data_IF_954587902315
#
_entry.id   IF_954587902315
#
_cell.length_a   1.000
_cell.length_b   1.000
_cell.length_c   1.000
_cell.angle_alpha   90.00
_cell.angle_beta   90.00
_cell.angle_gamma   90.00
#
_symmetry.space_group_name_H-M   'P 1'
#
loop_
_entity.id
_entity.type
_entity.pdbx_description
1 polymer ?
#
# COMPACT_ATOMS: atom_id res chain seq x y z
N UNK A 1 -19.93 -5.29 7.61
CA UNK A 1 -18.92 -5.01 6.92
C UNK A 1 -17.67 -5.50 7.36
N UNK A 2 -16.97 -6.05 6.10
CA UNK A 2 -15.65 -6.40 6.17
C UNK A 2 -14.83 -5.33 6.44
N UNK A 3 -13.40 -5.05 7.34
CA UNK A 3 -12.64 -3.97 6.82
C UNK A 3 -11.22 -4.59 5.98
N UNK A 4 -10.96 -4.08 5.24
CA UNK A 4 -9.58 -4.17 4.35
C UNK A 4 -8.63 -4.25 4.36
N UNK A 5 -7.48 -4.30 4.01
CA UNK A 5 -6.20 -4.29 4.11
C UNK A 5 -5.61 -4.15 2.79
N UNK A 6 -5.28 -2.82 2.78
CA UNK A 6 -4.38 -2.19 1.43
C UNK A 6 -2.77 -2.05 1.60
N UNK A 7 -2.55 -2.24 -0.01
CA UNK A 7 -0.73 -1.90 0.29
C UNK A 7 -0.56 -0.92 -0.87
N UNK A 8 -0.95 0.47 -0.95
CA UNK A 8 -0.69 1.46 -1.71
C UNK A 8 1.18 2.12 -1.72
N UNK A 9 1.32 2.28 -3.44
CA UNK A 9 2.67 3.35 -3.40
C UNK A 9 2.00 4.65 -3.85
N UNK A 10 2.87 5.49 -3.71
CA UNK A 10 2.66 6.55 -5.41
C UNK A 10 4.09 6.62 -5.99
N UNK A 11 3.64 6.49 -7.18
CA UNK A 11 4.95 6.50 -8.04
C UNK A 11 5.59 7.73 -8.53
N UNK A 12 6.77 8.33 -9.17
CA UNK A 12 6.78 9.00 -10.27
C UNK A 12 5.99 9.73 -11.24
N UNK A 13 5.83 10.51 -11.99
CA UNK A 13 5.29 10.78 -13.15
C UNK A 13 6.16 10.26 -14.60
N UNK A 14 4.49 9.08 -14.86
CA UNK A 14 4.65 8.20 -16.03
C UNK A 14 5.47 7.01 -15.84
N UNK A 15 5.51 6.62 -14.59
CA UNK A 15 5.73 5.27 -14.53
C UNK A 15 4.68 4.19 -14.47
N UNK A 16 3.42 4.50 -14.65
CA UNK A 16 2.41 3.37 -15.07
C UNK A 16 2.45 3.90 -16.31
N UNK A 17 3.34 3.02 -17.09
CA UNK A 17 3.32 2.57 -18.62
C UNK A 17 2.86 1.13 -18.95
N UNK A 18 2.59 0.62 -20.61
CA UNK A 18 2.32 -0.76 -20.11
C UNK A 18 3.41 -1.76 -19.98
N UNK A 19 4.41 -1.38 -20.68
CA UNK A 19 5.73 -2.06 -20.15
C UNK A 19 6.15 -2.23 -18.52
N UNK A 20 5.79 -1.33 -17.73
CA UNK A 20 5.96 -1.06 -16.22
C UNK A 20 4.93 -2.19 -15.58
N UNK A 21 3.69 -1.95 -16.16
CA UNK A 21 2.37 -2.46 -15.84
C UNK A 21 2.99 -4.24 -16.13
N UNK A 22 3.31 -4.56 -17.50
CA UNK A 22 4.18 -6.18 -17.31
C UNK A 22 4.85 -6.49 -16.64
N UNK A 23 5.95 -5.80 -16.44
CA UNK A 23 7.07 -6.28 -15.54
C UNK A 23 6.32 -6.20 -13.92
N UNK A 24 5.32 -5.64 -13.88
CA UNK A 24 4.48 -5.92 -12.17
C UNK A 24 3.46 -6.80 -12.23
N UNK A 25 3.27 -7.67 -13.01
CA UNK A 25 2.27 -8.75 -13.33
C UNK A 25 3.60 -9.56 -13.61
N UNK A 26 4.69 -9.45 -14.01
CA UNK A 26 5.33 -10.58 -14.01
C UNK A 26 6.38 -10.95 -12.37
N UNK A 27 6.32 -9.86 -11.21
CA UNK A 27 6.86 -9.51 -10.29
C UNK A 27 5.94 -10.22 -9.55
N UNK A 28 4.86 -10.21 -9.74
CA UNK A 28 3.73 -10.74 -8.41
C UNK A 28 3.56 -12.46 -8.58
N UNK A 29 3.67 -12.72 -10.52
CA UNK A 29 3.93 -14.13 -10.43
C UNK A 29 5.12 -14.53 -9.56
N UNK A 30 6.38 -13.94 -9.46
CA UNK A 30 7.58 -14.33 -8.60
C UNK A 30 6.94 -14.65 -7.36
N UNK A 31 5.94 -13.98 -6.93
CA UNK A 31 5.09 -14.45 -5.23
C UNK A 31 4.22 -15.54 -5.30
N UNK A 32 3.96 -15.68 -6.44
CA UNK A 32 2.73 -16.94 -6.73
C UNK A 32 1.71 -16.50 -7.02
N UNK A 33 1.31 -15.21 -7.10
CA UNK A 33 -0.09 -14.04 -7.70
C UNK A 33 -0.35 -14.24 -8.96
N UNK A 34 -1.13 -14.60 -9.65
CA UNK A 34 -1.26 -14.74 -11.26
C UNK A 34 -2.52 -13.56 -11.54
N UNK A 35 -2.91 -13.18 -12.73
CA UNK A 35 -4.15 -12.67 -13.02
C UNK A 35 -4.79 -13.35 -14.12
N UNK A 36 -4.65 -14.49 -14.27
CA UNK A 36 -4.63 -15.61 -15.26
C UNK A 36 -5.73 -16.35 -14.52
N UNK A 37 -6.48 -16.78 -15.26
CA UNK A 37 -7.92 -17.83 -14.80
C UNK A 37 -7.62 -19.15 -15.12
N UNK A 38 -8.06 -20.05 -14.56
CA UNK A 38 -8.11 -21.42 -14.60
C UNK A 38 -8.51 -21.59 -16.28
N UNK A 39 -10.01 -20.87 -15.93
CA UNK A 39 -10.39 -21.29 -18.02
C UNK A 39 -10.12 -20.38 -18.77
N UNK A 40 -8.84 -19.38 -18.73
CA UNK A 40 -8.58 -18.46 -19.66
C UNK A 40 -8.78 -17.21 -19.32
N UNK A 41 -7.78 -16.32 -19.80
CA UNK A 41 -8.18 -14.95 -19.62
C UNK A 41 -7.61 -14.48 -18.33
N UNK A 42 -8.15 -12.81 -18.31
CA UNK A 42 -7.78 -12.06 -17.07
C UNK A 42 -9.20 -11.88 -16.75
N UNK A 43 -9.36 -11.17 -15.46
CA UNK A 43 -10.42 -10.57 -14.89
C UNK A 43 -10.32 -9.22 -14.81
N UNK A 44 -11.31 -8.27 -15.49
CA UNK A 44 -11.17 -7.26 -15.50
C UNK A 44 -12.47 -6.88 -15.00
N UNK A 45 -12.38 -5.40 -14.04
CA UNK A 45 -13.51 -4.88 -14.14
C UNK A 45 -13.45 -3.31 -14.30
N UNK A 46 -14.22 -2.84 -14.84
CA UNK A 46 -14.17 -1.40 -15.12
C UNK A 46 -14.19 -0.33 -14.19
N UNK A 47 -13.21 1.02 -14.52
CA UNK A 47 -13.62 2.27 -13.95
C UNK A 47 -13.62 3.21 -14.47
N UNK A 48 -14.18 3.25 -15.76
CA UNK A 48 -14.89 4.18 -16.33
C UNK A 48 -15.92 4.95 -15.49
N UNK A 49 -16.61 6.14 -15.69
CA UNK A 49 -17.66 6.58 -15.22
C UNK A 49 -18.54 5.93 -16.01
N UNK A 50 -20.03 5.40 -14.90
CA UNK A 50 -20.63 4.91 -15.40
C UNK A 50 -21.13 3.09 -15.64
N UNK A 51 -19.35 2.97 -15.75
CA UNK A 51 -19.56 1.12 -15.62
C UNK A 51 -18.75 0.59 -14.57
N UNK A 52 -18.64 1.29 -13.44
CA UNK A 52 -17.91 0.76 -12.26
C UNK A 52 -18.52 -0.55 -11.67
N UNK A 53 -17.29 -1.45 -11.77
CA UNK A 53 -17.28 -2.46 -11.33
C UNK A 53 -17.94 -3.43 -12.16
N UNK A 54 -18.29 -3.49 -13.30
CA UNK A 54 -18.35 -4.27 -14.98
C UNK A 54 -17.60 -5.01 -14.95
N UNK A 55 -17.94 -6.44 -14.51
CA UNK A 55 -16.83 -7.34 -15.24
C UNK A 55 -16.52 -8.08 -16.49
N UNK A 56 -15.36 -8.02 -17.04
CA UNK A 56 -15.83 -8.65 -17.98
C UNK A 56 -13.85 -9.55 -18.29
N UNK A 57 -14.03 -10.45 -19.18
CA UNK A 57 -13.38 -11.52 -19.41
C UNK A 57 -12.09 -10.59 -20.30
N UNK A 58 -10.94 -10.28 -20.21
CA UNK A 58 -9.99 -9.64 -20.76
C UNK A 58 -8.53 -10.50 -21.56
N UNK A 59 -8.50 -10.47 -22.70
CA UNK A 59 -6.71 -10.86 -22.73
C UNK A 59 -5.61 -10.18 -22.36
N UNK A 60 -4.35 -10.47 -22.43
CA UNK A 60 -3.59 -9.86 -22.17
C UNK A 60 -3.00 -8.53 -22.18
N UNK A 61 -3.12 -8.20 -23.45
CA UNK A 61 -2.76 -6.42 -23.84
C UNK A 61 -3.87 -5.93 -23.58
N UNK A 62 -5.24 -6.08 -23.13
CA UNK A 62 -6.44 -5.10 -22.76
C UNK A 62 -6.38 -4.89 -21.21
N UNK A 63 -5.85 -5.75 -20.78
CA UNK A 63 -5.76 -5.34 -19.27
C UNK A 63 -4.67 -5.01 -18.67
N UNK A 64 -3.40 -5.31 -19.75
CA UNK A 64 -2.17 -4.20 -19.07
C UNK A 64 -2.01 -2.72 -19.96
N UNK A 65 -2.93 -2.39 -20.84
CA UNK A 65 -3.65 -1.20 -21.54
C UNK A 65 -4.14 -0.67 -19.94
N UNK A 66 -5.69 -1.50 -19.69
CA UNK A 66 -6.63 -1.30 -19.21
C UNK A 66 -6.06 -0.63 -17.58
N UNK A 67 -4.99 -1.07 -17.10
CA UNK A 67 -4.27 -0.92 -15.80
C UNK A 67 -3.10 0.22 -15.81
N UNK A 68 -2.60 0.52 -17.32
CA UNK A 68 -1.87 1.52 -17.22
C UNK A 68 -2.59 2.85 -17.34
N UNK A 69 -4.05 2.72 -18.20
CA UNK A 69 -4.85 3.81 -18.33
C UNK A 69 -5.54 4.42 -17.26
N UNK A 70 -6.14 2.99 -16.19
CA UNK A 70 -6.89 3.39 -15.06
C UNK A 70 -7.72 2.90 -15.30
N UNK A 71 -8.48 2.55 -16.57
CA UNK A 71 -9.65 2.06 -17.15
C UNK A 71 -10.05 0.94 -16.76
N UNK A 72 -9.34 -0.10 -16.17
CA UNK A 72 -9.78 -1.19 -16.15
C UNK A 72 -8.73 -1.67 -14.26
N UNK A 73 -9.25 -2.56 -13.05
CA UNK A 73 -8.78 -3.30 -12.29
C UNK A 73 -9.18 -4.68 -12.47
N UNK A 74 -8.14 -5.45 -11.41
CA UNK A 74 -8.14 -6.97 -12.16
C UNK A 74 -7.80 -7.49 -10.29
N UNK A 75 -8.07 -8.91 -10.38
CA UNK A 75 -7.88 -9.81 -9.52
C UNK A 75 -6.36 -10.60 -9.56
N UNK A 76 -5.85 -10.70 -8.56
CA UNK A 76 -4.53 -11.64 -8.40
C UNK A 76 -5.21 -12.70 -7.35
N UNK A 77 -4.61 -14.05 -8.33
CA UNK A 77 -4.93 -15.27 -7.61
C UNK A 77 -4.07 -15.67 -6.90
N UNK A 78 -3.80 -16.33 -5.08
CA UNK A 78 -3.38 -16.65 -5.01
C UNK A 78 -3.31 -18.41 -5.41
N UNK A 79 -2.35 -19.65 -5.34
CA UNK A 79 -2.97 -20.73 -5.68
C UNK A 79 -3.63 -21.23 -4.65
N UNK A 80 -4.24 -20.77 -3.76
CA UNK A 80 -4.99 -21.17 -2.67
C UNK A 80 -6.22 -20.66 -3.18
N UNK A 81 -6.42 -19.83 -4.28
CA UNK A 81 -7.94 -19.28 -3.89
C UNK A 81 -8.51 -18.24 -3.43
N UNK A 82 -7.35 -17.51 -2.99
CA UNK A 82 -7.53 -16.33 -2.46
C UNK A 82 -7.32 -14.81 -3.55
N UNK A 83 -7.94 -14.44 -3.68
CA UNK A 83 -7.75 -12.94 -4.60
C UNK A 83 -7.96 -11.63 -3.95
N UNK A 84 -6.72 -11.04 -4.68
CA UNK A 84 -6.23 -9.91 -4.15
C UNK A 84 -6.28 -8.88 -5.60
N UNK A 85 -6.94 -7.73 -4.62
CA UNK A 85 -7.71 -7.32 -6.05
C UNK A 85 -6.25 -6.16 -6.19
N UNK A 86 -5.91 -5.47 -7.67
CA UNK A 86 -4.99 -4.90 -8.19
C UNK A 86 -5.84 -3.70 -8.26
N UNK A 87 -5.54 -2.38 -8.53
CA UNK A 87 -5.54 -1.30 -8.79
C UNK A 87 -4.87 -0.46 -9.36
N UNK A 88 -5.06 0.32 -10.24
CA UNK A 88 -3.74 1.93 -10.77
C UNK A 88 -4.70 3.27 -11.12
N UNK A 89 -4.30 3.97 -10.06
CA UNK A 89 -4.77 5.22 -10.59
C UNK A 89 -3.53 6.50 -11.16
N UNK A 90 -3.85 6.39 -12.76
CA UNK A 90 -2.10 6.98 -13.30
C UNK A 90 -2.33 8.59 -13.21
N UNK A 91 -3.64 9.76 -13.33
CA UNK A 91 -3.99 10.74 -12.75
C UNK A 91 -3.07 11.06 -11.17
N UNK A 92 -3.07 10.00 -10.24
CA UNK A 92 -2.03 9.84 -8.78
C UNK A 92 -1.11 9.43 -8.89
N UNK A 93 -0.42 8.70 -9.86
CA UNK A 93 0.38 7.76 -10.01
C UNK A 93 0.69 6.52 -9.06
N UNK A 94 -0.44 6.07 -8.90
CA UNK A 94 -0.78 5.06 -7.68
C UNK A 94 -0.71 3.48 -7.50
N UNK A 95 -0.21 2.71 -7.90
CA UNK A 95 -0.66 1.28 -7.52
C UNK A 95 -1.09 0.72 -6.22
N UNK A 96 -2.28 0.51 -6.28
CA UNK A 96 -2.84 -0.40 -5.09
C UNK A 96 -2.86 -2.04 -5.24
N UNK A 97 -2.71 -2.45 -3.95
CA UNK A 97 -3.39 -3.95 -3.78
C UNK A 97 -4.59 -3.88 -2.50
N UNK A 98 -5.37 -5.13 -2.71
CA UNK A 98 -6.35 -4.70 -1.58
C UNK A 98 -6.50 -5.94 -1.41
N UNK A 99 -7.00 -6.78 -0.36
CA UNK A 99 -6.95 -7.94 0.35
C UNK A 99 -8.75 -7.80 1.48
N UNK A 100 -9.45 -8.13 1.23
CA UNK A 100 -10.89 -8.33 1.21
C UNK A 100 -10.81 -8.91 2.75
N UNK A 101 -11.26 -8.37 3.83
CA UNK A 101 -11.55 -8.91 5.13
C UNK A 101 -11.76 -10.28 5.63
N UNK A 102 -12.39 -11.12 4.41
CA UNK A 102 -13.01 -12.45 4.80
C UNK A 102 -11.69 -13.03 4.72
N UNK A 103 -10.43 -12.84 4.34
CA UNK A 103 -9.06 -13.54 3.70
C UNK A 103 -8.68 -13.34 5.05
N UNK A 104 -8.92 -12.46 6.02
CA UNK A 104 -7.97 -11.69 7.14
C UNK A 104 -8.77 -12.16 8.62
N UNK A 105 -7.52 -12.31 9.12
CA UNK A 105 -7.68 -12.87 10.76
C UNK A 105 -6.95 -12.17 11.45
N UNK A 106 -8.00 -11.74 12.68
CA UNK A 106 -7.97 -10.15 13.76
C UNK A 106 -7.51 -11.20 15.13
N UNK A 107 -7.45 -11.81 14.96
CA UNK A 107 -6.63 -13.03 16.32
C UNK A 107 -5.68 -13.23 16.69
N UNK A 108 -5.03 -13.02 17.21
CA UNK A 108 -3.62 -13.13 17.02
C UNK A 108 -3.27 -15.02 18.57
N UNK A 109 -3.68 -15.78 17.35
CA UNK A 109 -3.76 -17.26 17.55
C UNK A 109 -2.82 -17.71 16.71
N UNK A 110 -2.67 -18.71 16.61
CA UNK A 110 -2.20 -20.17 15.89
C UNK A 110 -2.96 -19.93 14.04
N UNK A 111 -4.08 -20.10 14.38
CA UNK A 111 -4.88 -19.74 13.56
C UNK A 111 -4.86 -19.23 12.39
N UNK A 112 -4.38 -17.91 12.47
CA UNK A 112 -3.53 -16.23 12.03
C UNK A 112 -2.43 -16.76 10.88
N UNK A 113 -2.00 -17.91 11.25
CA UNK A 113 -0.77 -18.13 10.64
C UNK A 113 -0.76 -17.97 8.85
N UNK A 114 -2.11 -18.60 8.63
CA UNK A 114 -1.75 -18.37 6.71
C UNK A 114 -2.29 -16.70 6.56
N UNK A 115 -3.07 -15.89 7.35
CA UNK A 115 -3.26 -14.81 7.18
C UNK A 115 -1.82 -13.90 7.18
N UNK A 116 -0.85 -14.34 8.15
CA UNK A 116 0.28 -13.38 8.84
C UNK A 116 0.67 -14.01 7.57
N UNK A 117 1.61 -15.18 6.66
CA UNK A 117 1.90 -15.64 5.72
C UNK A 117 1.95 -14.65 4.81
N UNK A 118 0.42 -14.56 4.38
CA UNK A 118 -0.23 -13.93 3.24
C UNK A 118 0.05 -12.47 3.17
N UNK A 119 -0.45 -11.72 4.04
CA UNK A 119 0.44 -10.24 4.65
C UNK A 119 1.44 -10.11 4.44
N UNK A 120 2.86 -11.04 5.10
CA UNK A 120 4.08 -10.91 5.00
C UNK A 120 4.66 -11.09 3.15
N UNK A 121 4.28 -11.99 2.81
CA UNK A 121 4.13 -12.08 1.04
C UNK A 121 3.41 -10.88 0.05
N UNK A 122 2.53 -10.35 0.52
CA UNK A 122 2.29 -8.98 0.00
C UNK A 122 2.82 -7.58 0.11
N UNK A 123 3.19 -7.72 1.89
CA UNK A 123 3.78 -6.83 1.97
C UNK A 123 5.53 -6.76 1.22
N UNK A 124 6.21 -8.12 1.33
CA UNK A 124 7.22 -8.13 0.51
C UNK A 124 7.19 -7.78 -1.36
N UNK A 125 5.94 -8.26 -1.46
CA UNK A 125 5.53 -8.04 -3.08
C UNK A 125 5.70 -6.75 -3.33
N UNK A 126 5.26 -5.63 -2.22
CA UNK A 126 4.35 -4.46 -2.34
C UNK A 126 6.33 -3.41 -2.38
N UNK A 127 7.09 -4.24 -1.55
CA UNK A 127 8.21 -3.65 -1.73
C UNK A 127 9.11 -3.67 -2.87
N UNK A 128 8.85 -5.14 -2.84
CA UNK A 128 9.44 -5.33 -4.52
C UNK A 128 9.05 -4.18 -5.10
N UNK A 129 7.64 -3.90 -5.37
CA UNK A 129 7.34 -3.02 -6.38
C UNK A 129 7.52 -1.84 -6.27
N UNK A 130 7.88 -1.46 -5.29
CA UNK A 130 8.26 -0.12 -5.23
C UNK A 130 9.88 -0.16 -5.33
N UNK A 131 10.82 -1.11 -5.45
CA UNK A 131 12.24 -0.72 -6.18
C UNK A 131 11.78 -1.28 -7.62
N UNK A 132 11.07 -1.84 -8.20
CA UNK A 132 11.33 -1.70 -9.44
C UNK A 132 10.46 -0.78 -10.39
N UNK A 133 9.46 0.00 -9.37
CA UNK A 133 8.77 1.14 -10.05
C UNK A 133 9.74 2.48 -9.90
N UNK A 134 10.59 2.43 -8.95
CA UNK A 134 11.48 3.47 -8.02
C UNK A 134 9.81 4.41 -7.40
N UNK A 135 9.39 3.68 -6.85
CA UNK A 135 8.34 4.24 -6.01
C UNK A 135 9.05 5.30 -5.01
N UNK A 136 8.25 6.55 -4.98
CA UNK A 136 8.40 7.64 -3.92
C UNK A 136 7.99 7.40 -2.43
N UNK A 137 6.93 6.96 -2.30
CA UNK A 137 5.90 6.88 -0.95
C UNK A 137 5.01 5.61 -1.12
N UNK A 138 5.03 4.68 0.39
CA UNK A 138 3.68 3.92 0.69
C UNK A 138 3.57 3.40 2.00
N UNK A 139 2.45 2.98 1.97
CA UNK A 139 1.55 2.53 3.04
C UNK A 139 0.84 0.93 2.73
N UNK A 140 0.92 0.36 4.16
CA UNK A 140 0.20 -0.81 4.14
C UNK A 140 -0.77 -0.29 5.68
N UNK A 141 -2.34 -0.59 4.88
CA UNK A 141 -3.40 0.06 5.94
C UNK A 141 -4.10 -1.12 6.10
N UNK A 142 -4.86 -1.23 7.47
CA UNK A 142 -5.93 -1.96 7.77
C UNK A 142 -7.20 -1.51 7.87
N UNK A 143 -8.33 -0.94 7.48
CA UNK A 143 -9.55 -0.17 7.39
C UNK A 143 -9.66 0.07 8.93
N UNK A 144 -9.83 -1.02 10.07
CA UNK A 144 -10.54 -0.98 11.28
C UNK A 144 -9.31 -0.09 11.64
N UNK A 145 -8.22 -0.28 11.57
CA UNK A 145 -6.97 0.65 12.62
C UNK A 145 -7.18 1.84 12.27
N UNK A 146 -7.55 2.64 10.65
CA UNK A 146 -7.82 3.67 10.20
C UNK A 146 -8.82 4.25 11.12
N UNK A 147 -9.66 3.83 10.98
CA UNK A 147 -11.36 3.58 12.05
C UNK A 147 -10.43 4.49 13.22
N UNK A 148 -9.77 4.54 14.05
CA UNK A 148 -9.69 4.42 14.79
C UNK A 148 -9.01 6.02 15.28
N UNK A 149 -8.33 6.41 14.09
CA UNK A 149 -7.45 7.60 14.41
C UNK A 149 -8.57 9.10 13.23
N UNK A 150 -9.52 7.97 12.73
CA UNK A 150 -10.15 8.72 11.86
C UNK A 150 -10.29 10.14 11.59
N UNK A 151 -10.87 10.43 12.84
CA UNK A 151 -10.97 11.85 13.37
C UNK A 151 -9.80 12.67 13.47
N UNK A 152 -8.90 12.38 14.08
CA UNK A 152 -7.61 13.03 13.80
C UNK A 152 -6.74 13.47 12.86
N UNK A 153 -7.95 12.60 11.55
CA UNK A 153 -6.89 13.22 10.27
C UNK A 153 -7.43 14.53 9.53
N UNK A 154 -6.20 15.12 8.92
CA UNK A 154 -6.72 16.18 8.11
C UNK A 154 -7.59 16.71 7.10
N UNK A 155 -8.20 15.09 6.42
CA UNK A 155 -9.26 15.24 5.26
C UNK A 155 -9.89 13.55 5.30
N UNK A 156 -10.83 13.41 4.46
CA UNK A 156 -11.80 12.58 4.17
C UNK A 156 -9.89 11.67 3.82
N UNK A 157 -10.02 10.14 4.34
CA UNK A 157 -9.08 9.44 4.07
C UNK A 157 -8.62 9.44 2.42
N UNK A 158 -8.02 10.31 2.30
CA UNK A 158 -7.18 11.14 1.16
C UNK A 158 -6.24 10.27 0.69
N UNK A 159 -6.03 9.95 -0.32
CA UNK A 159 -4.72 9.95 -1.37
C UNK A 159 -3.81 9.65 -0.95
N UNK A 160 -2.91 8.45 -1.19
CA UNK A 160 -1.27 8.20 -0.85
C UNK A 160 -0.28 9.41 -1.47
N UNK A 161 -0.40 10.24 -1.30
CA UNK A 161 0.67 11.32 -1.08
C UNK A 161 2.07 11.34 -0.66
N UNK A 162 2.82 11.19 -1.67
CA UNK A 162 4.26 11.43 -0.66
C UNK A 162 4.24 12.85 0.07
N UNK A 163 4.60 12.84 1.09
CA UNK A 163 4.70 13.90 2.22
C UNK A 163 5.81 14.86 1.73
N UNK A 164 5.92 16.35 1.58
CA UNK A 164 7.00 16.96 1.21
C UNK A 164 8.49 16.32 1.64
N UNK A 165 8.95 16.53 1.08
CA UNK A 165 11.14 16.36 1.06
C UNK A 165 11.33 16.71 2.67
N UNK A 166 11.71 15.62 2.87
CA UNK A 166 12.34 15.87 4.81
C UNK A 166 11.36 16.08 5.38
N UNK A 167 10.33 16.09 5.36
CA UNK A 167 9.14 16.00 6.27
C UNK A 167 8.18 14.73 6.26
N UNK A 168 7.93 14.29 7.98
CA UNK A 168 7.21 13.50 8.39
C UNK A 168 5.84 13.29 7.57
N UNK A 169 4.52 12.27 7.26
CA UNK A 169 3.83 12.18 7.24
C UNK A 169 2.59 12.82 8.76
N UNK A 170 1.49 13.05 8.68
CA UNK A 170 0.78 13.08 9.32
C UNK A 170 0.52 11.79 10.17
N UNK A 171 0.12 10.62 9.89
CA UNK A 171 0.77 9.72 10.48
C UNK A 171 1.14 9.05 9.77
N UNK A 172 1.61 7.42 10.66
CA UNK A 172 2.04 6.00 9.58
C UNK A 172 1.62 5.62 9.76
N UNK A 173 1.36 4.56 8.50
CA UNK A 173 0.76 2.93 8.59
C UNK A 173 1.03 1.96 9.73
N UNK A 174 0.29 1.20 9.20
CA UNK A 174 1.07 -0.39 9.87
C UNK A 174 2.44 -0.56 9.52
N UNK A 175 3.20 -0.42 7.82
CA UNK A 175 3.96 -0.01 7.43
C UNK A 175 4.09 1.19 6.64
N UNK A 176 4.92 2.15 6.76
CA UNK A 176 5.26 2.98 5.59
C UNK A 176 6.83 3.30 5.03
N UNK A 177 6.56 3.22 3.53
CA UNK A 177 7.88 3.09 2.52
C UNK A 177 8.21 4.79 2.63
N UNK A 178 9.38 5.03 2.61
CA UNK A 178 9.85 5.38 1.74
C UNK A 178 11.50 5.71 0.57
N UNK A 179 11.05 6.29 -0.53
CA UNK A 179 12.50 6.20 -1.42
C UNK A 179 13.73 6.48 -0.31
N UNK A 180 14.71 5.96 -1.32
CA UNK A 180 16.45 6.50 -0.97
C UNK A 180 16.28 7.88 -0.41
N UNK A 181 15.73 8.64 -1.31
CA UNK A 181 16.14 10.13 -1.26
C UNK A 181 15.60 11.13 -0.07
N UNK A 182 13.71 10.15 -0.05
CA UNK A 182 13.04 11.20 1.12
C UNK A 182 13.78 10.20 2.42
N UNK A 183 13.56 9.37 2.49
CA UNK A 183 14.15 8.81 3.75
C UNK A 183 15.32 9.69 4.24
N UNK A 184 16.44 10.27 3.37
CA UNK A 184 17.85 10.53 3.68
C UNK A 184 17.79 12.13 3.83
N UNK A 185 17.18 12.20 4.15
CA UNK A 185 16.51 14.12 4.32
C UNK A 185 15.06 14.07 5.55
N UNK A 186 14.77 12.83 5.99
CA UNK A 186 13.99 12.69 7.27
C UNK A 186 14.55 13.35 8.28
N UNK A 187 14.14 13.60 9.33
CA UNK A 187 15.10 14.09 10.56
C UNK A 187 14.86 12.91 11.50
N UNK A 188 15.35 12.63 12.29
CA UNK A 188 16.28 11.34 12.77
C UNK A 188 14.72 10.92 13.80
N UNK A 189 14.43 9.26 13.71
CA UNK A 189 13.38 8.74 14.34
C UNK A 189 13.69 8.47 15.98
N UNK A 190 13.03 8.25 16.83
CA UNK A 190 13.09 8.02 18.02
C UNK A 190 13.88 5.98 17.55
N UNK A 191 14.66 5.77 18.64
CA UNK A 191 15.31 4.33 18.62
C UNK A 191 14.21 3.35 18.42
N UNK A 192 12.92 3.74 18.91
CA UNK A 192 11.93 2.95 19.16
C UNK A 192 11.04 2.10 18.07
N UNK A 193 11.28 2.95 16.92
CA UNK A 193 10.59 2.50 16.16
C UNK A 193 11.67 1.12 15.00
N UNK A 194 11.06 -0.07 14.55
CA UNK A 194 11.66 -0.77 13.59
C UNK A 194 11.61 -0.20 12.31
N UNK A 195 13.04 -0.32 12.04
CA UNK A 195 13.09 0.45 10.41
C UNK A 195 14.06 -0.77 9.53
N UNK A 196 13.32 -0.94 8.63
CA UNK A 196 14.24 -2.08 7.41
C UNK A 196 14.69 -1.66 6.45
N UNK A 197 15.88 -1.53 5.79
CA UNK A 197 16.40 -1.29 5.11
C UNK A 197 15.98 -1.99 3.73
N UNK A 198 15.74 -1.56 2.33
CA UNK A 198 15.23 -1.96 1.06
C UNK A 198 16.86 -2.10 0.57
N UNK A 199 16.91 -2.82 -0.50
CA UNK A 199 18.42 -3.26 -1.27
C UNK A 199 18.77 -1.99 -1.91
N UNK A 200 17.90 -0.87 -2.22
CA UNK A 200 17.70 0.47 -3.13
C UNK A 200 18.51 1.58 -2.69
N UNK A 201 18.45 1.21 -1.31
CA UNK A 201 18.69 2.04 0.00
C UNK A 201 16.84 2.96 0.45
N UNK A 202 16.04 3.06 -0.41
CA UNK A 202 14.98 2.97 0.53
C UNK A 202 14.18 2.29 2.21
N UNK A 203 13.63 2.46 2.93
CA UNK A 203 13.44 2.27 3.97
C UNK A 203 11.53 1.61 4.09
N UNK A 204 11.38 0.94 5.19
CA UNK A 204 10.02 0.72 5.61
C UNK A 204 10.01 1.16 7.06
N UNK A 205 9.45 1.67 7.80
CA UNK A 205 9.12 1.98 8.91
C UNK A 205 8.45 1.07 9.12
N UNK A 206 8.23 0.33 10.44
CA UNK A 206 7.00 -0.21 10.92
C UNK A 206 6.63 -0.11 12.16
N UNK A 207 5.35 0.59 12.21
CA UNK A 207 4.30 0.60 13.62
C UNK A 207 4.21 -0.30 13.97
N UNK A 208 3.43 -1.07 13.48
CA UNK A 208 2.37 -3.15 14.17
C UNK A 208 3.18 -3.97 13.07
N UNK A 209 3.35 -5.21 13.79
CA UNK A 209 4.35 -6.24 13.50
C UNK A 209 3.52 -7.09 12.94
N UNK A 210 2.63 -7.46 14.15
CA UNK A 210 1.78 -8.71 13.69
C UNK A 210 0.12 -8.38 13.41
N UNK A 211 -0.30 -8.54 11.92
CA UNK A 211 -1.11 -7.87 11.42
C UNK A 211 -2.19 -8.76 12.02
N UNK A 212 -2.18 -9.85 12.65
CA UNK A 212 -3.17 -10.77 13.38
C UNK A 212 -3.78 -9.80 14.93
N UNK A 213 -2.90 -8.89 15.32
CA UNK A 213 -3.01 -8.60 16.30
C UNK A 213 -3.41 -7.05 16.57
N UNK A 214 -4.77 -6.95 15.95
CA UNK A 214 -5.44 -5.55 15.53
C UNK A 214 -6.20 -5.56 16.93
N UNK A 215 -5.80 -4.44 18.12
CA UNK A 215 -6.06 -4.25 18.86
C UNK A 215 -7.25 -3.05 18.83
N UNK A 216 -8.13 -2.68 19.58
CA UNK A 216 -9.33 -1.48 19.30
C UNK A 216 -9.06 -0.18 19.41
N UNK A 217 -7.73 -0.27 20.24
CA UNK A 217 -7.04 0.99 20.56
C UNK A 217 -5.72 1.46 20.56
N UNK A 218 -4.81 -0.07 20.11
CA UNK A 218 -3.54 0.18 20.26
C UNK A 218 -3.05 1.37 18.84
N UNK A 219 -3.79 0.58 17.66
CA UNK A 219 -3.47 2.30 16.88
C UNK A 219 -3.79 3.44 17.02
N UNK A 220 -4.54 3.46 17.59
CA UNK A 220 -4.79 5.08 18.28
C UNK A 220 -3.48 5.60 19.00
N UNK A 221 -3.16 4.56 20.04
CA UNK A 221 -2.20 5.27 21.29
C UNK A 221 -0.60 5.09 19.78
N UNK A 222 -0.56 4.39 19.29
CA UNK A 222 0.60 4.35 18.60
C UNK A 222 0.59 5.56 18.19
N UNK A 223 -0.31 6.00 17.28
CA UNK A 223 -0.51 7.24 16.67
C UNK A 223 -0.37 8.41 17.20
N UNK A 224 -0.77 8.50 18.15
CA UNK A 224 -0.40 9.73 19.69
C UNK A 224 0.71 10.13 20.07
N UNK A 225 1.57 8.70 20.46
CA UNK A 225 2.94 8.70 20.72
C UNK A 225 3.89 9.42 19.29
N UNK A 226 3.62 8.83 18.40
CA UNK A 226 4.25 9.56 17.03
C UNK A 226 3.95 10.58 16.70
N UNK A 227 3.02 11.15 16.93
CA UNK A 227 2.65 12.67 16.91
C UNK A 227 2.93 13.60 18.33
N UNK A 228 3.84 12.79 19.43
CA UNK A 228 4.15 13.60 20.32
C UNK A 228 5.71 13.91 20.12
N UNK A 229 6.19 13.12 19.32
CA UNK A 229 7.51 12.69 18.78
C UNK A 229 8.47 13.87 18.22
N UNK A 230 9.54 14.24 19.30
CA UNK A 230 9.94 15.68 18.90
C UNK A 230 10.56 15.85 17.71
N UNK A 231 9.85 15.33 16.43
CA UNK A 231 10.91 16.06 15.37
C UNK A 231 10.05 16.07 14.11
N UNK A 232 8.69 16.16 14.74
CA UNK A 232 8.05 17.08 13.15
C UNK A 232 8.04 18.68 13.26
N UNK A 233 9.38 18.94 12.58
CA UNK A 233 9.97 19.91 12.37
C UNK A 233 8.59 21.04 13.01
N UNK A 234 8.72 21.98 14.18
CA UNK A 234 8.01 23.48 14.15
C UNK A 234 8.68 24.25 12.89
N UNK A 235 8.22 24.44 11.81
CA UNK A 235 8.24 25.25 11.09
C UNK A 235 8.14 26.55 12.17
N UNK A 236 9.51 26.96 12.35
CA UNK A 236 9.62 28.42 13.10
C UNK A 236 8.87 29.37 12.53
N UNK A 237 7.71 30.27 13.09
CA UNK A 237 7.47 31.20 12.14
C UNK A 237 8.43 32.35 11.67
N UNK A 238 8.57 32.41 10.19
CA UNK A 238 9.62 34.04 10.02
C UNK A 238 8.75 34.80 10.78
N UNK A 239 9.89 35.22 12.05
CA UNK A 239 9.85 36.15 12.24
C UNK A 239 11.00 37.05 11.67
N UNK A 240 10.74 37.71 10.79
CA UNK A 240 11.86 39.16 10.38
C UNK A 240 12.91 38.69 9.34
N UNK A 241 13.12 39.09 8.21
CA UNK A 241 13.42 40.48 7.79
C UNK A 241 12.85 41.23 6.81
#
# INVERSE_FOLDING_TARGET
>A
MGSDWSWTLTLPDGALSPAAIERLLDLAGTFGLSPHRPDGGHNGFDNSPGHEGEHRVLNRDQLVRGLAEGTWSTNLWTRSEVDVWLSTVPSGQTVSLSLDSCHCRRIPDARAEPFRELHRRLTELWTAIAGETGALFGRVEDERSLEQIWSELPGPLPDVSAPPLGSWPDWLSWHTYFDAARYRMLSPLPAELDVRRTPDGGAVIVLAADPAAVDPLEFARLHRRYRQMPNKAEALPDENF
#
